data_IF_302646556527
#
_entry.id   IF_302646556527
#
_cell.length_a   1.000
_cell.length_b   1.000
_cell.length_c   1.000
_cell.angle_alpha   90.00
_cell.angle_beta   90.00
_cell.angle_gamma   90.00
#
_symmetry.space_group_name_H-M   'P 1'
#
loop_
_entity.id
_entity.type
_entity.pdbx_description
1 polymer ?
#
# COMPACT_ATOMS: atom_id res chain seq x y z
N UNK A 1 -13.15 -7.80 -5.12
CA UNK A 1 -13.00 -7.41 -3.65
C UNK A 1 -13.01 -6.02 -3.70
N UNK A 2 -14.13 -5.49 -2.65
CA UNK A 2 -14.33 -4.32 -2.03
C UNK A 2 -13.63 -3.36 -0.82
N UNK A 3 -12.71 -2.74 -0.52
CA UNK A 3 -12.20 -2.30 0.45
C UNK A 3 -13.27 -1.55 1.66
N UNK A 4 -13.34 -2.33 3.20
CA UNK A 4 -14.12 -2.07 3.91
C UNK A 4 -14.00 -0.94 4.70
N UNK A 5 -15.13 0.20 3.97
CA UNK A 5 -14.84 1.63 4.50
C UNK A 5 -15.14 1.84 6.45
N UNK A 6 -15.52 0.44 6.79
CA UNK A 6 -15.87 0.68 8.71
C UNK A 6 -14.57 0.26 9.01
N UNK A 7 -13.69 -0.31 8.22
CA UNK A 7 -12.18 -0.57 9.01
C UNK A 7 -10.84 0.80 8.32
N UNK A 8 -11.62 1.17 7.47
CA UNK A 8 -10.59 3.03 7.19
C UNK A 8 -11.15 3.96 7.35
N UNK A 9 -10.66 4.86 7.99
CA UNK A 9 -11.20 6.10 7.77
C UNK A 9 -9.85 7.19 6.79
N UNK A 10 -10.45 8.54 7.07
CA UNK A 10 -9.56 9.59 6.51
C UNK A 10 -8.14 9.63 7.54
N UNK A 11 -8.11 9.40 8.60
CA UNK A 11 -5.96 9.02 8.80
C UNK A 11 -5.52 8.12 8.49
N UNK A 12 -5.99 6.86 7.71
CA UNK A 12 -5.69 5.79 7.19
C UNK A 12 -5.26 6.38 5.36
N UNK A 13 -6.20 7.19 4.87
CA UNK A 13 -5.82 7.28 3.24
C UNK A 13 -4.75 8.57 3.18
N UNK A 14 -4.67 9.46 4.29
CA UNK A 14 -4.10 10.40 4.75
C UNK A 14 -2.21 9.99 4.88
N UNK A 15 -2.23 8.89 5.87
CA UNK A 15 -1.08 7.87 6.33
C UNK A 15 -0.55 7.52 4.95
N UNK A 16 -1.32 7.07 3.68
CA UNK A 16 -0.95 6.22 2.62
C UNK A 16 -0.78 7.16 1.72
N UNK A 17 -1.18 8.52 1.29
CA UNK A 17 -0.23 9.39 0.89
C UNK A 17 0.52 9.90 1.21
N UNK A 18 0.95 10.18 2.38
CA UNK A 18 2.62 10.94 2.87
C UNK A 18 3.34 9.69 3.16
N UNK A 19 3.04 8.44 3.33
CA UNK A 19 4.16 7.43 2.68
C UNK A 19 4.77 7.65 1.48
N UNK A 20 3.27 7.53 0.57
CA UNK A 20 3.92 7.67 -0.79
C UNK A 20 4.84 8.88 -0.94
N UNK A 21 4.12 10.51 -0.56
CA UNK A 21 5.19 11.30 -0.48
C UNK A 21 6.39 11.24 -0.29
N UNK A 22 6.86 10.59 1.10
CA UNK A 22 8.06 10.22 1.50
C UNK A 22 9.06 9.09 0.78
N UNK A 23 8.20 8.53 -0.12
CA UNK A 23 9.19 7.47 -0.85
C UNK A 23 9.94 8.48 -1.96
N UNK A 24 9.61 9.84 -2.13
CA UNK A 24 10.56 11.12 -2.99
C UNK A 24 9.35 11.20 -3.87
N UNK A 25 7.83 10.64 -3.98
CA UNK A 25 7.11 10.87 -5.53
C UNK A 25 6.25 11.58 -5.13
N UNK A 26 5.30 12.26 -6.64
CA UNK A 26 4.40 13.03 -6.22
C UNK A 26 3.05 11.65 -6.06
N UNK A 27 2.09 12.27 -5.51
CA UNK A 27 0.88 11.14 -5.27
C UNK A 27 -0.01 11.33 -6.71
N UNK A 28 -0.64 10.43 -6.70
CA UNK A 28 -1.56 10.33 -8.35
C UNK A 28 -2.50 11.56 -7.69
N UNK A 29 -2.69 12.17 -8.81
CA UNK A 29 -3.70 13.38 -9.01
C UNK A 29 -4.96 12.58 -8.68
N UNK A 30 -5.90 11.39 -8.89
CA UNK A 30 -6.61 10.78 -8.87
C UNK A 30 -7.31 10.66 -7.69
N UNK A 31 -6.25 10.91 -6.66
CA UNK A 31 -6.08 10.32 -5.26
C UNK A 31 -6.00 11.67 -4.54
N UNK A 32 -4.69 12.36 -5.03
CA UNK A 32 -4.54 13.46 -4.45
C UNK A 32 -6.32 14.80 -4.01
N UNK A 33 -6.50 14.66 -5.39
CA UNK A 33 -7.64 15.48 -5.21
C UNK A 33 -8.82 15.13 -4.36
N UNK A 34 -9.02 14.14 -4.06
CA UNK A 34 -9.89 14.01 -3.20
C UNK A 34 -9.61 14.50 -1.76
N UNK A 35 -8.45 14.04 -1.11
CA UNK A 35 -7.34 14.85 -0.15
C UNK A 35 -8.06 16.33 -0.16
N UNK A 36 -7.55 16.88 -1.50
CA UNK A 36 -7.50 18.66 -1.15
C UNK A 36 -8.91 19.03 -1.57
N UNK A 37 -9.84 18.40 -1.92
CA UNK A 37 -11.53 18.68 -1.77
C UNK A 37 -12.29 18.50 -0.46
N UNK A 38 -11.46 17.18 0.12
CA UNK A 38 -12.36 16.99 1.55
C UNK A 38 -11.26 18.95 2.43
N UNK A 39 -10.17 18.97 2.48
CA UNK A 39 -9.41 20.01 3.01
C UNK A 39 -10.22 21.69 2.42
N UNK A 40 -10.69 21.66 1.43
CA UNK A 40 -10.91 22.86 0.72
C UNK A 40 -12.39 23.12 1.57
N UNK A 41 -13.08 21.94 2.03
CA UNK A 41 -14.47 22.10 2.01
C UNK A 41 -14.24 22.20 3.86
N UNK A 42 -13.58 21.37 4.40
CA UNK A 42 -13.18 21.37 6.25
C UNK A 42 -12.31 22.28 6.66
N UNK A 43 -11.18 23.15 5.42
CA UNK A 43 -10.72 24.23 5.78
C UNK A 43 -10.57 25.63 7.05
N UNK A 44 -10.08 25.64 8.25
CA UNK A 44 -10.75 26.52 8.53
C UNK A 44 -10.87 27.94 8.26
N UNK A 45 -11.82 28.87 8.26
CA UNK A 45 -11.71 29.97 7.72
C UNK A 45 -11.31 30.68 9.29
N UNK A 46 -9.95 31.41 9.68
CA UNK A 46 -9.72 32.05 10.60
C UNK A 46 -10.80 33.44 10.25
N UNK A 47 -10.98 33.33 11.43
CA UNK A 47 -12.04 35.01 11.87
C UNK A 47 -11.74 35.83 12.77
N UNK A 48 -10.87 36.35 12.01
CA UNK A 48 -10.17 37.75 12.73
C UNK A 48 -11.34 38.44 13.49
N UNK A 49 -11.18 39.17 14.54
CA UNK A 49 -11.68 40.04 15.47
C UNK A 49 -12.42 41.37 14.66
N UNK A 50 -13.92 41.15 14.89
CA UNK A 50 -14.70 42.17 13.53
C UNK A 50 -14.76 43.37 14.34
N UNK A 51 -14.05 43.76 15.75
CA UNK A 51 -14.13 45.31 16.68
C UNK A 51 -13.28 46.10 15.85
N UNK A 52 -12.46 46.23 15.37
CA UNK A 52 -11.36 47.38 14.55
C UNK A 52 -12.69 47.88 12.66
N UNK A 53 -12.90 46.56 12.23
CA UNK A 53 -13.63 46.60 10.79
C UNK A 53 -15.19 47.07 10.88
N UNK A 54 -15.86 47.20 12.62
CA UNK A 54 -17.12 47.71 12.63
C UNK A 54 -16.74 48.78 12.90
N UNK A 55 -16.03 49.19 13.98
CA UNK A 55 -15.99 50.67 14.31
C UNK A 55 -15.43 51.52 13.12
N UNK A 56 -14.15 51.43 11.86
CA UNK A 56 -13.95 51.89 11.46
C UNK A 56 -15.26 52.27 10.23
N UNK A 57 -16.21 50.70 9.96
CA UNK A 57 -17.32 51.10 8.99
C UNK A 57 -18.15 52.20 9.60
N UNK A 58 -18.45 51.57 10.90
CA UNK A 58 -19.17 53.20 11.60
C UNK A 58 -18.28 54.71 11.44
N UNK A 59 -17.72 54.96 11.87
CA UNK A 59 -17.04 56.01 11.50
C UNK A 59 -16.86 56.51 9.90
N UNK A 60 -17.02 55.96 8.82
CA UNK A 60 -16.42 56.55 7.34
C UNK A 60 -17.90 55.66 6.41
N UNK A 61 -18.61 55.22 7.23
CA UNK A 61 -19.73 55.15 6.19
C UNK A 61 -20.96 55.03 6.74
N UNK A 62 -21.13 55.17 8.02
CA UNK A 62 -22.62 55.90 9.38
C UNK A 62 -22.76 54.03 9.37
N UNK A 63 -23.88 54.32 10.33
CA UNK A 63 -24.78 53.28 10.53
C UNK A 63 -25.03 52.08 9.41
N UNK A 64 -25.23 52.11 8.43
CA UNK A 64 -25.77 51.16 7.35
C UNK A 64 -24.43 50.48 6.69
N UNK A 65 -23.28 51.03 6.74
CA UNK A 65 -22.10 50.38 6.62
C UNK A 65 -21.79 49.62 7.72
N UNK A 66 -21.71 49.86 8.88
CA UNK A 66 -21.27 49.00 9.90
C UNK A 66 -22.67 47.55 10.22
N UNK A 67 -23.28 48.01 10.05
CA UNK A 67 -24.80 46.72 10.00
C UNK A 67 -24.41 46.07 8.84
N UNK A 68 -23.76 46.50 7.49
CA UNK A 68 -23.62 45.69 6.60
C UNK A 68 -22.40 44.75 6.70
N UNK A 69 -21.38 45.31 7.47
CA UNK A 69 -20.31 44.68 8.49
C UNK A 69 -20.10 43.82 9.20
N UNK A 70 -21.33 43.72 9.98
CA UNK A 70 -22.08 43.01 11.03
C UNK A 70 -22.34 41.71 10.76
N UNK A 71 -23.57 41.96 9.27
CA UNK A 71 -23.53 40.98 8.71
C UNK A 71 -22.87 40.03 7.71
N UNK A 72 -21.91 40.34 7.14
CA UNK A 72 -20.91 39.56 6.68
C UNK A 72 -19.96 39.10 8.07
N UNK A 73 -19.60 39.43 9.06
CA UNK A 73 -18.96 38.92 9.89
C UNK A 73 -19.93 37.50 10.17
N UNK A 74 -21.08 37.77 10.63
CA UNK A 74 -22.24 36.56 11.05
C UNK A 74 -22.35 35.71 10.35
N UNK A 75 -22.53 36.03 9.22
CA UNK A 75 -22.14 34.75 7.96
C UNK A 75 -21.29 34.33 7.70
N UNK A 76 -20.06 34.83 8.05
CA UNK A 76 -18.43 33.98 8.03
C UNK A 76 -18.42 33.00 9.34
N UNK A 77 -18.82 33.47 10.47
CA UNK A 77 -19.04 33.38 11.89
C UNK A 77 -19.82 31.67 11.75
N UNK A 78 -21.64 32.04 11.22
CA UNK A 78 -21.85 30.84 10.86
C UNK A 78 -21.73 29.64 9.55
N UNK A 79 -20.85 30.33 8.85
CA UNK A 79 -19.44 29.28 7.68
C UNK A 79 -18.60 28.11 8.49
N UNK A 80 -18.01 29.34 9.40
CA UNK A 80 -16.98 28.44 10.19
C UNK A 80 -17.37 27.55 11.45
N UNK A 81 -18.91 27.54 11.98
CA UNK A 81 -19.33 27.06 12.87
C UNK A 81 -20.02 25.38 11.65
N UNK A 82 -20.74 25.98 10.84
CA UNK A 82 -21.14 24.99 9.66
C UNK A 82 -19.85 23.90 9.36
N UNK A 83 -19.32 24.61 8.91
CA UNK A 83 -17.84 23.80 8.43
C UNK A 83 -17.09 22.63 9.83
N UNK A 84 -16.87 23.05 10.56
CA UNK A 84 -16.69 22.68 12.14
C UNK A 84 -17.74 21.28 12.19
N UNK A 85 -18.83 21.60 12.75
CA UNK A 85 -19.79 20.53 12.31
C UNK A 85 -19.97 19.36 10.66
N UNK A 86 -19.65 20.07 9.79
CA UNK A 86 -19.60 18.84 8.15
C UNK A 86 -18.67 17.81 8.23
N UNK A 87 -17.36 18.51 9.38
CA UNK A 87 -16.41 17.50 8.88
C UNK A 87 -16.86 15.99 9.19
N UNK A 88 -17.70 15.74 10.53
CA UNK A 88 -17.71 14.61 10.83
C UNK A 88 -18.88 14.04 9.83
N UNK A 89 -19.50 14.33 9.22
CA UNK A 89 -20.41 14.23 8.19
C UNK A 89 -19.72 14.03 7.14
N UNK A 90 -18.74 14.39 6.45
CA UNK A 90 -18.25 14.33 5.00
C UNK A 90 -17.23 13.56 5.05
N UNK A 91 -16.59 13.16 6.11
CA UNK A 91 -15.09 12.33 6.50
C UNK A 91 -15.48 10.49 5.88
N UNK A 92 -16.32 10.30 6.27
CA UNK A 92 -17.14 8.87 5.97
C UNK A 92 -17.35 8.92 4.30
N UNK A 93 -17.69 10.39 3.59
CA UNK A 93 -18.12 9.62 2.17
C UNK A 93 -16.91 10.18 1.27
N UNK A 94 -16.03 10.93 1.60
CA UNK A 94 -14.27 10.84 1.12
C UNK A 94 -13.27 9.87 0.86
N UNK A 95 -13.93 9.54 2.37
CA UNK A 95 -13.07 8.03 2.76
C UNK A 95 -13.64 7.04 1.65
N UNK A 96 -15.26 6.88 1.41
CA UNK A 96 -15.44 5.69 0.39
C UNK A 96 -14.68 6.16 -1.20
N UNK A 97 -15.21 7.65 -1.18
CA UNK A 97 -14.33 8.14 -2.65
C UNK A 97 -13.36 7.81 -2.94
N UNK A 98 -11.96 7.52 -1.77
CA UNK A 98 -10.84 7.41 -2.28
C UNK A 98 -10.77 6.03 -2.51
N UNK A 99 -11.37 5.56 -1.28
CA UNK A 99 -11.46 3.26 -1.69
C UNK A 99 -12.01 3.42 -3.06
N UNK A 100 -13.41 3.68 -3.51
CA UNK A 100 -13.46 3.70 -4.99
C UNK A 100 -12.54 3.64 -5.89
N UNK A 101 -11.65 4.74 -5.85
CA UNK A 101 -10.64 5.34 -6.99
C UNK A 101 -9.52 4.40 -6.77
N UNK A 102 -9.26 3.83 -5.26
CA UNK A 102 -8.37 2.90 -5.37
C UNK A 102 -8.58 1.92 -6.02
N UNK A 103 -9.35 1.34 -5.85
CA UNK A 103 -10.24 -0.43 -6.61
C UNK A 103 -10.33 0.16 -7.96
N UNK A 104 -10.57 1.06 -8.14
CA UNK A 104 -10.58 1.54 -10.00
C UNK A 104 -9.43 2.05 -10.62
N UNK A 105 -8.55 1.58 -10.05
CA UNK A 105 -6.77 1.81 -10.77
C UNK A 105 -5.51 2.45 -9.77
N UNK A 106 -6.63 3.24 -8.95
CA UNK A 106 -5.66 4.50 -8.25
C UNK A 106 -3.89 3.40 -7.50
N UNK A 107 -4.46 2.37 -6.70
CA UNK A 107 -3.60 1.43 -6.76
C UNK A 107 -2.58 1.30 -7.22
N UNK A 108 -2.79 0.82 -8.52
CA UNK A 108 -1.80 0.99 -9.84
C UNK A 108 -1.12 2.06 -10.24
N UNK A 109 -1.43 2.52 -10.00
CA UNK A 109 -1.05 4.31 -10.48
C UNK A 109 -0.20 4.45 -9.43
N UNK A 110 -0.32 4.19 -8.06
CA UNK A 110 0.57 4.69 -6.86
C UNK A 110 2.04 3.40 -7.27
N UNK A 111 1.73 1.91 -7.74
CA UNK A 111 2.66 1.62 -8.19
C UNK A 111 3.58 1.75 -8.97
N UNK A 112 3.25 1.89 -9.91
CA UNK A 112 3.63 2.20 -11.27
C UNK A 112 4.51 3.70 -11.15
N UNK A 113 4.02 4.63 -10.23
CA UNK A 113 5.04 5.76 -9.90
C UNK A 113 6.21 5.35 -9.31
N UNK A 114 5.65 4.44 -8.27
CA UNK A 114 7.28 3.88 -7.10
C UNK A 114 8.40 2.55 -7.58
N UNK A 115 7.48 2.46 -8.91
CA UNK A 115 8.24 1.47 -9.70
C UNK A 115 9.74 1.59 -10.35
N UNK A 116 10.11 2.88 -10.73
CA UNK A 116 10.84 3.17 -10.65
C UNK A 116 12.59 3.37 -9.89
N UNK A 117 11.70 3.72 -9.08
CA UNK A 117 12.79 4.04 -8.00
C UNK A 117 13.08 2.87 -6.74
N UNK A 118 12.03 1.78 -7.02
CA UNK A 118 11.96 0.56 -6.46
C UNK A 118 13.27 -0.21 -7.61
N UNK A 119 13.02 -0.07 -8.77
CA UNK A 119 13.97 -1.05 -9.80
C UNK A 119 15.53 -0.34 -9.79
N UNK A 120 15.31 0.87 -9.77
CA UNK A 120 16.55 1.49 -9.44
C UNK A 120 17.24 1.26 -8.55
N UNK A 121 17.08 0.68 -6.91
CA UNK A 121 16.93 0.27 -5.39
C UNK A 121 17.71 -1.23 -6.10
N UNK A 122 17.08 -2.14 -6.41
CA UNK A 122 16.94 -3.09 -7.21
C UNK A 122 18.60 -3.55 -8.21
N UNK A 123 18.77 -2.81 -8.67
CA UNK A 123 19.13 -2.47 -9.71
C UNK A 123 21.23 -2.03 -9.06
N UNK A 124 21.08 -1.26 -7.55
CA UNK A 124 22.03 -0.93 -6.93
C UNK A 124 22.25 -2.85 -6.03
N UNK A 125 21.57 -2.84 -5.35
CA UNK A 125 21.84 -4.26 -4.75
C UNK A 125 22.17 -5.09 -5.62
N UNK A 126 21.79 -5.41 -7.10
CA UNK A 126 22.05 -6.58 -8.28
C UNK A 126 23.84 -6.27 -8.55
N UNK A 127 24.31 -5.38 -8.41
CA UNK A 127 24.85 -4.55 -9.01
C UNK A 127 26.43 -4.98 -7.84
N UNK A 128 26.11 -4.07 -6.69
CA UNK A 128 26.87 -4.84 -5.50
C UNK A 128 27.27 -6.29 -5.58
N UNK A 129 26.32 -6.97 -5.70
CA UNK A 129 26.24 -8.36 -5.30
C UNK A 129 26.96 -9.16 -6.87
N UNK A 130 27.30 -8.60 -7.48
CA UNK A 130 28.15 -8.47 -8.78
C UNK A 130 29.54 -8.48 -8.19
N UNK A 131 29.63 -7.70 -7.27
CA UNK A 131 31.11 -7.34 -7.01
C UNK A 131 31.37 -7.72 -5.57
N UNK A 132 30.94 -8.07 -4.81
CA UNK A 132 31.68 -8.46 -3.54
C UNK A 132 29.90 -9.58 -2.91
N UNK A 133 30.90 -10.65 -1.80
CA UNK A 133 30.38 -11.31 -1.32
C UNK A 133 29.80 -11.08 -0.48
N UNK A 134 28.13 -10.56 -0.17
CA UNK A 134 27.24 -10.03 0.47
C UNK A 134 26.67 -11.21 1.53
N UNK A 135 27.35 -12.24 1.73
CA UNK A 135 27.22 -13.05 3.07
C UNK A 135 28.43 -13.40 3.49
N UNK A 136 29.83 -12.80 3.14
CA UNK A 136 30.94 -12.50 3.54
C UNK A 136 30.42 -11.72 5.37
N UNK A 137 31.48 -11.61 6.37
CA UNK A 137 31.13 -10.64 7.64
C UNK A 137 31.71 -9.31 7.15
N UNK A 138 31.38 -8.33 7.83
CA UNK A 138 32.14 -7.07 7.88
C UNK A 138 33.66 -6.70 7.72
N UNK A 139 33.74 -7.57 8.71
CA UNK A 139 35.81 -7.71 8.84
C UNK A 139 36.34 -7.93 7.82
N UNK A 140 35.78 -9.42 7.11
CA UNK A 140 36.42 -10.05 6.07
C UNK A 140 36.24 -8.86 4.83
N UNK A 141 35.48 -8.66 4.57
CA UNK A 141 34.84 -7.39 3.75
C UNK A 141 35.66 -6.13 4.03
N UNK A 142 36.09 -5.76 4.89
CA UNK A 142 36.69 -4.72 5.34
C UNK A 142 38.12 -4.74 5.28
N UNK A 143 39.14 -5.96 5.57
CA UNK A 143 40.17 -6.47 5.09
C UNK A 143 40.52 -6.74 4.02
N UNK A 144 39.58 -7.15 3.30
CA UNK A 144 39.86 -7.65 1.68
C UNK A 144 39.51 -7.37 0.32
N UNK A 145 38.34 -6.48 0.68
CA UNK A 145 37.75 -5.82 -0.20
C UNK A 145 38.70 -4.29 -0.55
N UNK A 146 38.96 -4.53 -2.62
CA UNK A 146 39.01 -3.62 -2.89
C UNK A 146 38.67 -2.05 -2.82
N UNK A 147 38.53 -0.87 -3.17
CA UNK A 147 38.07 0.38 -2.67
C UNK A 147 36.47 0.36 -3.17
N UNK A 148 36.28 -0.05 -4.69
CA UNK A 148 35.20 -0.32 -5.39
C UNK A 148 34.54 -0.98 -4.89
N UNK A 149 35.00 -2.33 -4.41
CA UNK A 149 34.23 -3.01 -3.77
C UNK A 149 33.55 -2.93 -2.27
N UNK A 150 34.03 -2.11 -1.11
CA UNK A 150 33.68 -1.55 0.13
C UNK A 150 32.89 -0.38 -0.82
N UNK A 151 32.97 0.54 -1.77
CA UNK A 151 31.86 1.55 -1.88
C UNK A 151 30.30 0.61 -2.21
N UNK A 152 30.61 -0.34 -3.22
CA UNK A 152 29.47 -1.59 -3.71
C UNK A 152 28.38 -1.86 -2.36
N UNK A 153 29.77 -2.20 -1.35
CA UNK A 153 29.15 -3.02 -0.26
C UNK A 153 28.08 -1.63 0.33
N UNK A 154 28.63 -0.32 0.83
CA UNK A 154 28.34 0.32 1.38
C UNK A 154 26.70 1.28 0.95
N UNK A 155 26.64 0.75 -0.60
CA UNK A 155 25.64 1.19 -1.03
C UNK A 155 24.27 0.75 -0.74
N UNK A 156 24.62 -0.81 0.16
CA UNK A 156 22.97 -1.56 -0.15
C UNK A 156 22.32 -1.42 1.33
N UNK A 157 23.03 -0.46 2.14
CA UNK A 157 21.98 -0.34 2.88
C UNK A 157 20.93 0.90 2.28
N UNK A 158 21.36 1.77 1.87
CA UNK A 158 20.35 2.60 1.42
C UNK A 158 19.60 1.99 0.25
N UNK A 159 19.42 0.98 -0.49
CA UNK A 159 18.79 0.52 -1.44
C UNK A 159 18.15 -0.34 -0.42
N UNK A 160 18.59 -1.16 0.30
CA UNK A 160 17.21 -1.60 1.33
C UNK A 160 16.33 -0.74 1.81
N UNK A 161 16.81 0.18 2.40
CA UNK A 161 16.36 0.90 3.29
C UNK A 161 15.07 1.36 2.32
N UNK A 162 15.51 2.09 1.00
CA UNK A 162 13.79 2.12 0.01
C UNK A 162 13.22 1.01 -0.28
N UNK A 163 13.63 0.24 -0.31
CA UNK A 163 12.73 -1.09 -0.96
C UNK A 163 12.03 -1.39 0.20
N UNK A 164 12.46 -1.76 1.87
CA UNK A 164 11.56 -1.37 2.70
C UNK A 164 10.39 -0.42 3.01
N UNK A 165 11.10 1.01 2.25
CA UNK A 165 9.86 2.25 1.98
C UNK A 165 8.78 1.68 1.22
N UNK A 166 9.56 1.53 0.13
CA UNK A 166 8.02 1.56 -0.94
C UNK A 166 7.63 -0.14 -0.69
N UNK A 167 7.98 -1.39 -0.19
CA UNK A 167 7.67 -2.09 -0.17
C UNK A 167 6.62 -2.16 1.58
N UNK A 168 6.34 -1.48 2.06
CA UNK A 168 5.18 -0.94 3.44
C UNK A 168 4.33 -0.09 2.48
N UNK A 169 4.62 0.81 1.55
CA UNK A 169 3.59 1.40 1.01
C UNK A 169 2.58 -0.22 -0.13
N UNK A 170 2.94 -0.86 -0.50
CA UNK A 170 2.84 -1.79 -1.75
C UNK A 170 2.17 -2.96 -0.50
N UNK A 171 2.90 -3.15 0.50
CA UNK A 171 2.19 -3.95 1.35
C UNK A 171 0.88 -3.38 1.92
N UNK A 172 0.43 -2.72 1.93
CA UNK A 172 -0.98 -1.61 2.36
C UNK A 172 -1.97 -2.43 1.63
N UNK A 173 -1.88 -2.73 -0.41
CA UNK A 173 -2.53 -3.71 -0.66
C UNK A 173 -2.84 -5.41 -0.85
N UNK A 174 -1.74 -5.18 0.40
CA UNK A 174 -1.39 -7.01 0.15
C UNK A 174 -2.87 -7.78 0.94
N UNK A 175 -2.69 -9.25 0.79
CA UNK A 175 -3.88 -9.87 1.33
C UNK A 175 -4.48 -10.08 2.92
N UNK A 176 -3.05 -9.60 4.11
CA UNK A 176 -3.34 -9.22 5.42
C UNK A 176 -2.86 -7.83 5.76
N UNK A 177 -3.35 -6.54 4.71
CA UNK A 177 -3.46 -5.62 4.57
C UNK A 177 -5.06 -4.88 5.70
N UNK A 178 -5.04 -4.34 6.59
CA UNK A 178 -6.18 -3.55 7.44
C UNK A 178 -6.91 -2.91 6.92
N UNK A 179 -6.29 -1.56 6.70
CA UNK A 179 -6.90 -0.75 5.86
C UNK A 179 -7.65 -1.09 3.97
N UNK A 180 -6.41 -0.81 3.37
CA UNK A 180 -6.34 -1.07 1.93
C UNK A 180 -6.32 -2.05 1.19
N UNK A 181 -6.96 -3.71 1.68
CA UNK A 181 -6.94 -4.79 1.23
C UNK A 181 -7.21 -5.15 -0.49
N UNK A 182 -6.45 -5.22 -1.44
CA UNK A 182 -7.35 -4.95 -2.70
C UNK A 182 -6.54 -6.62 -3.35
N UNK A 183 -5.85 -7.65 -2.55
CA UNK A 183 -5.70 -8.66 -2.70
C UNK A 183 -6.61 -9.74 -1.85
N UNK A 184 -6.85 -10.39 -1.84
CA UNK A 184 -8.34 -11.55 -1.07
C UNK A 184 -7.19 -12.77 -0.70
N UNK A 185 -6.85 -12.65 0.75
CA UNK A 185 -6.75 -14.24 1.29
C UNK A 185 -7.53 -15.33 0.23
N UNK A 186 -6.72 -16.81 0.31
CA UNK A 186 -7.09 -17.90 -0.73
C UNK A 186 -8.44 -18.25 0.45
N UNK A 187 -9.89 -18.67 -0.05
CA UNK A 187 -10.27 -19.19 0.77
C UNK A 187 -10.44 -20.97 1.32
N UNK A 188 -10.62 -21.02 2.48
CA UNK A 188 -10.47 -22.18 2.73
C UNK A 188 -9.08 -23.08 2.96
N UNK A 189 -8.15 -22.03 2.31
CA UNK A 189 -6.81 -22.40 2.33
C UNK A 189 -5.88 -22.20 3.61
N UNK A 190 -5.12 -22.74 4.19
CA UNK A 190 -4.38 -21.83 5.38
C UNK A 190 -3.20 -20.85 4.72
N UNK A 191 -3.29 -19.75 5.06
CA UNK A 191 -2.36 -18.73 4.31
C UNK A 191 -2.27 -17.36 5.47
N UNK A 192 -1.91 -17.80 6.87
CA UNK A 192 -1.88 -17.05 7.82
C UNK A 192 0.01 -16.43 7.62
N UNK A 193 0.80 -17.67 7.29
CA UNK A 193 2.44 -17.49 6.87
C UNK A 193 2.98 -15.99 5.78
N UNK A 194 1.98 -16.15 4.69
CA UNK A 194 2.24 -15.23 4.02
C UNK A 194 2.57 -13.48 4.57
N UNK A 195 3.67 -13.47 4.17
CA UNK A 195 3.66 -11.70 4.18
C UNK A 195 3.49 -10.65 2.87
N UNK A 196 2.63 -9.64 3.45
CA UNK A 196 2.33 -8.79 1.77
C UNK A 196 3.91 -8.44 1.25
N UNK A 197 4.25 -8.14 2.08
CA UNK A 197 5.49 -8.04 1.22
C UNK A 197 5.83 -8.70 0.52
N UNK A 198 5.95 -10.30 0.15
CA UNK A 198 6.37 -10.97 -0.87
C UNK A 198 4.92 -11.39 -1.49
N UNK A 199 4.08 -11.14 -1.53
CA UNK A 199 2.67 -10.87 -2.25
C UNK A 199 3.06 -10.26 -3.13
N UNK A 200 3.51 -8.75 -2.90
CA UNK A 200 3.49 -7.41 -3.26
C UNK A 200 4.53 -7.37 -4.31
N UNK A 201 5.72 -7.55 -3.80
CA UNK A 201 7.49 -7.30 -3.90
C UNK A 201 8.01 -8.19 -4.55
N UNK A 202 7.82 -9.63 -4.75
CA UNK A 202 8.99 -10.19 -5.37
C UNK A 202 7.82 -11.42 -6.59
N UNK A 203 9.16 -12.07 -7.07
CA UNK A 203 8.94 -13.12 -8.24
C UNK A 203 8.56 -14.05 -7.87
N UNK A 204 9.85 -14.62 -7.14
CA UNK A 204 9.48 -16.09 -6.65
C UNK A 204 8.80 -16.86 -5.62
N UNK A 205 9.10 -18.18 -5.48
CA UNK A 205 7.80 -19.24 -4.37
C UNK A 205 7.21 -18.00 -3.12
N UNK A 206 5.79 -18.44 -3.75
CA UNK A 206 5.80 -17.41 -2.30
C UNK A 206 5.72 -17.90 -0.61
N UNK A 207 6.07 -19.08 -0.71
CA UNK A 207 6.35 -19.76 0.51
C UNK A 207 7.29 -19.21 0.82
N UNK A 208 8.76 -19.35 0.12
CA UNK A 208 10.01 -19.22 0.33
C UNK A 208 10.25 -17.58 0.84
N UNK A 209 9.91 -17.14 -0.26
CA UNK A 209 10.04 -15.64 -0.24
C UNK A 209 9.26 -14.90 1.13
N UNK A 210 7.90 -15.61 1.57
CA UNK A 210 7.30 -15.11 2.45
C UNK A 210 8.37 -15.50 4.46
N UNK A 211 8.96 -16.82 3.91
CA UNK A 211 9.54 -16.48 5.07
C UNK A 211 10.78 -16.06 4.94
N UNK A 212 11.62 -15.48 3.96
CA UNK A 212 12.50 -14.56 3.83
C UNK A 212 12.17 -13.17 4.19
N UNK A 213 11.34 -12.92 4.07
CA UNK A 213 10.50 -11.10 4.67
C UNK A 213 10.60 -11.52 6.35
N UNK A 214 9.91 -12.46 6.95
CA UNK A 214 9.11 -12.87 8.23
C UNK A 214 10.95 -12.94 8.94
N UNK A 215 11.89 -13.68 8.14
CA UNK A 215 13.27 -13.69 9.16
C UNK A 215 14.28 -12.29 8.83
N UNK A 216 13.51 -11.78 8.21
CA UNK A 216 14.23 -10.15 7.84
C UNK A 216 15.12 -9.50 9.38
N UNK A 217 16.25 -9.57 9.33
CA UNK A 217 16.94 -8.45 10.34
C UNK A 217 17.61 -7.16 9.61
N UNK A 218 18.50 -6.48 11.24
CA UNK A 218 18.55 -5.01 10.68
C UNK A 218 19.72 -4.75 10.01
N UNK A 219 20.47 -6.27 9.93
CA UNK A 219 21.86 -5.95 9.36
C UNK A 219 21.40 -6.69 7.78
N UNK A 220 22.68 -5.35 6.58
CA UNK A 220 22.35 -5.70 4.96
C UNK A 220 22.12 -7.44 4.59
N UNK A 221 22.70 -8.63 5.50
CA UNK A 221 23.49 -9.75 5.40
C UNK A 221 21.94 -10.25 5.66
N UNK A 222 21.45 -10.23 6.45
CA UNK A 222 19.60 -10.28 7.12
C UNK A 222 18.65 -9.93 6.39
N UNK A 223 18.64 -8.79 4.96
CA UNK A 223 17.98 -8.36 5.01
C UNK A 223 17.12 -9.42 3.68
N UNK A 224 15.88 -9.50 3.68
CA UNK A 224 14.94 -10.30 2.44
C UNK A 224 15.40 -9.75 1.22
N UNK A 225 15.81 -8.72 0.57
CA UNK A 225 15.66 -8.14 -0.19
C UNK A 225 17.20 -9.04 -1.44
N UNK A 226 17.92 -9.80 -0.14
CA UNK A 226 19.50 -10.50 -0.67
C UNK A 226 19.00 -11.75 -1.16
N UNK A 227 17.90 -12.10 -0.60
CA UNK A 227 17.46 -13.70 -0.67
C UNK A 227 16.09 -13.91 -1.61
N UNK A 228 15.54 -12.42 -2.24
CA UNK A 228 14.72 -12.99 -2.60
C UNK A 228 14.51 -12.83 -4.37
N UNK A 229 13.78 -12.67 -5.74
CA UNK A 229 14.20 -11.96 -6.47
C UNK A 229 12.70 -10.91 -6.32
N UNK A 230 13.16 -9.71 -5.76
CA UNK A 230 12.31 -8.30 -5.91
C UNK A 230 11.87 -8.33 -7.16
N UNK A 231 10.44 -7.48 -6.76
CA UNK A 231 9.49 -7.36 -8.05
C UNK A 231 8.41 -6.60 -7.34
N UNK A 232 8.41 -5.39 -7.67
CA UNK A 232 6.76 -4.68 -7.51
C UNK A 232 5.82 -5.08 -8.60
N UNK A 233 4.78 -5.99 -8.08
CA UNK A 233 3.69 -6.72 -8.61
C UNK A 233 2.46 -5.56 -8.86
N UNK A 234 1.73 -5.39 -9.73
CA UNK A 234 0.39 -4.79 -9.78
C UNK A 234 -0.48 -5.97 -9.27
N UNK A 235 -1.31 -5.05 -8.83
CA UNK A 235 -2.85 -5.73 -7.95
C UNK A 235 -3.09 -7.22 -8.67
N UNK A 236 -3.25 -6.82 -10.36
CA UNK A 236 -4.03 -7.84 -11.31
C UNK A 236 -2.50 -9.19 -11.02
N UNK A 237 -1.11 -8.58 -11.19
CA UNK A 237 -0.12 -9.81 -10.64
C UNK A 237 0.05 -10.34 -9.20
N UNK A 238 0.01 -10.00 -8.35
CA UNK A 238 0.26 -9.91 -6.77
C UNK A 238 -1.42 -11.22 -6.69
N UNK A 239 -2.66 -10.93 -7.41
CA UNK A 239 -3.77 -11.60 -7.35
C UNK A 239 -3.06 -12.78 -7.55
N UNK A 240 -2.94 -12.86 -8.88
CA UNK A 240 -2.37 -13.91 -9.87
C UNK A 240 -1.14 -15.10 -9.11
N UNK A 241 -0.49 -14.19 -8.12
CA UNK A 241 -0.06 -15.00 -7.04
C UNK A 241 -0.38 -16.07 -6.77
N UNK A 242 -1.59 -15.18 -5.66
CA UNK A 242 -2.06 -15.60 -4.89
C UNK A 242 -2.85 -17.26 -5.18
N UNK A 243 -3.54 -16.70 -6.44
CA UNK A 243 -4.49 -18.12 -6.95
C UNK A 243 -3.25 -19.19 -7.68
N UNK A 244 -2.25 -19.10 -8.03
CA UNK A 244 -1.04 -19.95 -8.32
C UNK A 244 -1.01 -20.36 -6.83
N UNK A 245 -0.44 -20.29 -5.64
CA UNK A 245 -0.27 -20.34 -4.59
C UNK A 245 -1.47 -21.36 -4.13
N UNK A 246 -2.56 -20.84 -4.26
CA UNK A 246 -4.19 -21.54 -3.92
C UNK A 246 -4.49 -22.67 -4.80
N UNK A 247 -3.86 -22.63 -6.11
CA UNK A 247 -4.52 -23.67 -7.26
C UNK A 247 -2.97 -25.04 -6.72
N UNK A 248 -1.92 -25.05 -6.26
CA UNK A 248 -0.74 -25.74 -6.18
C UNK A 248 -0.96 -26.42 -4.56
N UNK A 249 -1.47 -25.58 -3.51
CA UNK A 249 -1.84 -25.91 -2.07
C UNK A 249 -2.86 -26.74 -2.13
N UNK A 250 -4.17 -26.50 -2.73
CA UNK A 250 -5.39 -27.20 -3.25
C UNK A 250 -4.87 -28.85 -3.06
N UNK A 251 -4.16 -28.71 -4.54
CA UNK A 251 -4.14 -29.56 -5.36
C UNK A 251 -3.42 -30.51 -4.90
N UNK A 252 -2.51 -30.47 -3.95
CA UNK A 252 -1.14 -31.09 -2.14
C UNK A 252 -2.33 -31.41 -1.32
N UNK A 253 -3.42 -30.79 -1.07
CA UNK A 253 -4.39 -31.29 0.14
C UNK A 253 -5.00 -32.41 -0.99
N UNK A 254 -5.48 -32.07 -1.78
CA UNK A 254 -7.42 -32.97 -2.73
C UNK A 254 -6.38 -34.07 -3.71
N UNK A 255 -5.37 -33.97 -4.03
CA UNK A 255 -4.82 -34.78 -5.07
C UNK A 255 -4.98 -36.04 -4.87
N UNK A 256 -5.58 -37.07 -3.88
CA UNK A 256 -5.93 -38.14 -3.55
C UNK A 256 -7.49 -38.08 -3.37
N UNK A 257 -8.33 -38.48 -4.22
CA UNK A 257 -9.81 -38.25 -4.09
C UNK A 257 -9.99 -39.30 -3.11
N UNK A 258 -11.25 -38.32 -2.31
CA UNK A 258 -11.70 -39.16 -0.90
C UNK A 258 -12.85 -39.82 -1.18
N UNK A 259 -13.58 -39.77 -2.61
CA UNK A 259 -14.65 -40.66 -3.45
C UNK A 259 -14.46 -41.21 -4.45
N UNK A 260 -14.63 -42.69 -4.68
CA UNK A 260 -14.82 -43.25 -5.82
C UNK A 260 -15.79 -44.68 -6.26
N UNK A 261 -16.15 -44.67 -6.94
CA UNK A 261 -17.47 -46.03 -7.34
C UNK A 261 -16.42 -46.77 -7.70
N UNK A 262 -17.14 -48.46 -7.46
CA UNK A 262 -16.39 -49.43 -8.18
C UNK A 262 -17.15 -49.90 -9.33
N UNK A 263 -16.26 -49.96 -10.33
CA UNK A 263 -16.54 -50.13 -11.59
C UNK A 263 -17.13 -51.89 -11.84
N UNK A 264 -17.62 -51.78 -12.80
CA UNK A 264 -17.95 -53.42 -13.35
C UNK A 264 -16.80 -54.93 -13.52
N UNK A 265 -15.57 -54.19 -13.71
CA UNK A 265 -14.50 -54.84 -13.15
C UNK A 265 -13.84 -55.26 -12.28
N UNK A 266 -14.31 -54.02 -10.63
CA UNK A 266 -13.76 -54.56 -9.66
C UNK A 266 -12.79 -53.14 -9.15
N UNK A 267 -12.69 -52.40 -10.82
CA UNK A 267 -11.77 -51.12 -10.13
C UNK A 267 -12.43 -49.79 -9.12
N UNK A 268 -11.76 -48.99 -8.54
CA UNK A 268 -12.41 -48.05 -7.84
C UNK A 268 -11.88 -46.78 -9.15
N UNK A 269 -13.06 -46.33 -9.49
CA UNK A 269 -13.24 -45.12 -10.35
C UNK A 269 -13.56 -44.13 -9.61
N UNK A 270 -12.17 -43.14 -9.25
CA UNK A 270 -12.20 -41.86 -8.26
C UNK A 270 -13.19 -41.00 -9.10
N UNK A 271 -13.69 -40.08 -8.22
CA UNK A 271 -14.36 -38.81 -8.61
C UNK A 271 -13.33 -38.22 -9.06
N UNK A 272 -13.52 -37.12 -10.15
CA UNK A 272 -12.61 -35.86 -10.31
C UNK A 272 -13.24 -34.96 -8.99
N UNK A 273 -12.29 -34.65 -8.25
CA UNK A 273 -12.49 -33.31 -7.60
C UNK A 273 -12.15 -31.97 -8.37
N UNK A 274 -12.86 -31.07 -8.46
CA UNK A 274 -12.30 -29.78 -9.18
C UNK A 274 -12.02 -28.54 -8.44
N UNK A 275 -10.31 -28.44 -9.04
CA UNK A 275 -9.76 -27.22 -8.04
C UNK A 275 -11.10 -25.97 -8.68
N UNK A 276 -11.20 -25.61 -7.19
CA UNK A 276 -11.63 -24.40 -7.35
C UNK A 276 -11.42 -23.07 -7.64
N UNK A 277 -9.55 -22.84 -7.74
CA UNK A 277 -8.75 -21.99 -8.09
C UNK A 277 -8.09 -22.61 -9.36
N UNK A 278 -8.37 -23.12 -9.98
CA UNK A 278 -7.74 -23.55 -11.32
C UNK A 278 -8.40 -22.68 -12.41
N UNK A 279 -7.96 -21.86 -13.41
CA UNK A 279 -8.37 -21.37 -14.42
C UNK A 279 -8.99 -22.07 -15.32
N UNK A 280 -10.34 -21.45 -15.62
CA UNK A 280 -11.30 -22.77 -16.20
C UNK A 280 -11.25 -22.82 -17.91
N UNK A 281 -9.79 -23.15 -18.14
CA UNK A 281 -9.60 -23.46 -19.60
C UNK A 281 -7.64 -24.18 -19.32
N UNK A 282 -7.62 -25.39 -18.63
CA UNK A 282 -6.65 -26.14 -18.64
C UNK A 282 -7.34 -27.59 -19.08
#
# INVERSE_FOLDING_TARGET
MRINPMLTDITHVRRLMDAVTECGVTPPESLSSVLDGLDTLTGATAISDPTQALIRAAFDGGAPAAEKSLAEFAVAELVAEKRKGLRGVIDPAFTQEFCDRLEAGGADEILDILRPAFDDAVAVIADAQRMVDVTADAQTVMDEASAEQLAAWQSIPGAVAKLDQIASVAGSFGPKAQSFSLVAPPHGLEFGWAQNNAVMCSAGDLINDSRAFAMAGNQPRQSAWLRVAPRLNTIAEARERVRAYAESAWASMNGHAKRGRLTDTGDVAWDPVRNPFALANK
#
